data_IF_757676870913
#
_entry.id   IF_757676870913
#
_cell.length_a   1.000
_cell.length_b   1.000
_cell.length_c   1.000
_cell.angle_alpha   90.00
_cell.angle_beta   90.00
_cell.angle_gamma   90.00
#
_symmetry.space_group_name_H-M   'P 1'
#
loop_
_entity.id
_entity.type
_entity.pdbx_description
1 polymer ?
#
# COMPACT_ATOMS: atom_id res chain seq x y z
N UNK A 1 -12.67 3.04 6.93
CA UNK A 1 -13.39 3.91 5.27
C UNK A 1 -14.54 4.08 5.90
N UNK A 2 -15.30 3.64 7.18
CA UNK A 2 -16.93 4.18 6.84
C UNK A 2 -17.29 5.16 7.63
N UNK A 3 -16.65 6.27 8.17
CA UNK A 3 -16.33 7.37 8.56
C UNK A 3 -16.27 8.06 7.22
N UNK A 4 -16.07 7.82 6.50
CA UNK A 4 -15.78 8.73 5.09
C UNK A 4 -16.75 8.91 4.39
N UNK A 5 -17.01 9.87 3.43
CA UNK A 5 -18.39 10.46 2.81
C UNK A 5 -18.22 9.19 1.51
N UNK A 6 -19.36 9.08 0.68
CA UNK A 6 -19.60 8.22 -0.53
C UNK A 6 -18.65 8.49 -1.66
N UNK A 7 -18.79 9.97 -2.04
CA UNK A 7 -18.17 10.41 -2.87
C UNK A 7 -16.36 10.84 -2.74
N UNK A 8 -15.76 9.98 -2.23
CA UNK A 8 -14.70 10.60 -1.89
C UNK A 8 -13.58 9.92 -2.92
N UNK A 9 -13.47 10.33 -3.60
CA UNK A 9 -12.46 9.97 -5.01
C UNK A 9 -10.84 9.78 -4.93
N UNK A 10 -10.07 10.14 -3.77
CA UNK A 10 -9.00 9.96 -3.48
C UNK A 10 -8.30 9.20 -2.05
N UNK A 11 -7.81 8.27 -1.75
CA UNK A 11 -7.36 7.88 -0.47
C UNK A 11 -5.94 7.29 -0.91
N UNK A 12 -5.65 7.65 0.53
CA UNK A 12 -4.08 6.90 0.91
C UNK A 12 -4.67 5.17 1.39
N UNK A 13 -4.11 4.56 0.63
CA UNK A 13 -4.57 2.68 0.95
C UNK A 13 -3.90 2.18 1.57
N UNK A 14 -2.99 1.44 2.71
CA UNK A 14 -2.42 0.85 3.16
C UNK A 14 -2.80 -0.87 2.37
N UNK A 15 -1.58 -1.37 1.97
CA UNK A 15 -1.72 -2.61 1.16
C UNK A 15 -0.39 -3.44 1.90
N UNK A 16 -0.63 -5.15 1.82
CA UNK A 16 0.36 -5.95 2.04
C UNK A 16 0.60 -6.37 0.49
N UNK A 17 1.96 -6.32 0.68
CA UNK A 17 2.66 -7.21 -0.53
C UNK A 17 2.46 -8.66 -0.18
N UNK A 18 1.95 -9.47 -1.66
CA UNK A 18 1.85 -11.11 -1.27
C UNK A 18 1.09 -11.89 0.29
N UNK A 19 0.11 -11.11 0.33
CA UNK A 19 -1.01 -10.96 1.34
C UNK A 19 -1.15 -12.20 2.18
N UNK A 20 -0.45 -13.51 1.33
CA UNK A 20 -1.16 -14.65 1.86
C UNK A 20 0.36 -15.31 1.74
N UNK A 21 1.68 -14.89 2.02
CA UNK A 21 3.22 -14.84 2.17
C UNK A 21 3.52 -15.60 3.36
N UNK A 22 2.66 -16.40 4.21
CA UNK A 22 3.36 -16.62 5.80
C UNK A 22 4.08 -18.17 5.81
N UNK A 23 4.22 -18.81 5.14
CA UNK A 23 4.68 -19.86 5.19
C UNK A 23 6.47 -20.24 4.53
N UNK A 24 6.68 -20.96 4.99
CA UNK A 24 8.56 -21.96 4.69
C UNK A 24 8.05 -22.62 3.79
N UNK A 25 9.18 -23.39 3.14
CA UNK A 25 10.62 -23.66 3.85
C UNK A 25 11.56 -22.66 3.17
N UNK A 26 11.38 -21.21 2.69
CA UNK A 26 12.69 -20.63 2.01
C UNK A 26 12.13 -19.43 2.89
N UNK A 27 12.65 -19.01 3.65
CA UNK A 27 13.08 -17.26 4.29
C UNK A 27 12.36 -16.70 3.22
N UNK A 28 12.94 -16.26 1.66
CA UNK A 28 12.35 -15.58 1.23
C UNK A 28 10.89 -15.34 1.00
N UNK A 29 10.42 -16.33 1.35
CA UNK A 29 8.88 -16.93 0.70
C UNK A 29 7.79 -15.98 2.22
N UNK A 30 8.34 -15.58 2.84
CA UNK A 30 7.72 -14.81 4.15
C UNK A 30 7.66 -13.16 3.92
N UNK A 31 6.66 -12.76 3.58
CA UNK A 31 6.39 -11.32 3.31
C UNK A 31 5.49 -11.13 4.02
N UNK A 32 4.48 -11.76 4.65
CA UNK A 32 3.83 -11.39 5.98
C UNK A 32 3.88 -12.35 7.62
N UNK A 33 3.21 -12.07 8.44
CA UNK A 33 3.07 -12.99 9.97
C UNK A 33 2.14 -12.56 10.66
N UNK A 34 1.06 -12.07 9.39
CA UNK A 34 -0.25 -12.15 9.78
C UNK A 34 -1.27 -12.56 9.32
N UNK A 35 -2.73 -13.41 9.71
CA UNK A 35 -3.68 -13.69 9.06
C UNK A 35 -4.33 -12.74 7.78
N UNK A 36 -5.11 -12.90 6.84
CA UNK A 36 -5.73 -11.94 6.25
C UNK A 36 -6.57 -11.04 6.60
N UNK A 37 -8.20 -12.01 7.88
CA UNK A 37 -8.65 -11.41 8.71
C UNK A 37 -7.91 -10.54 9.88
N UNK A 38 -6.87 -10.69 10.13
CA UNK A 38 -6.24 -9.77 11.31
C UNK A 38 -5.26 -8.95 10.20
N UNK A 39 -5.05 -8.85 8.87
CA UNK A 39 -4.60 -7.61 8.27
C UNK A 39 -5.55 -6.60 7.78
N UNK A 40 -7.13 -7.35 7.67
CA UNK A 40 -8.16 -6.05 7.51
C UNK A 40 -8.51 -5.88 8.57
N UNK A 41 -8.71 -6.17 9.96
CA UNK A 41 -8.57 -5.48 11.05
C UNK A 41 -7.81 -4.29 11.50
N UNK A 42 -6.36 -4.70 10.80
CA UNK A 42 -5.09 -3.82 11.37
C UNK A 42 -5.20 -2.35 10.54
N UNK A 43 -6.31 -2.33 9.55
CA UNK A 43 -6.49 -1.33 8.32
C UNK A 43 -6.04 -1.41 6.97
N UNK A 44 -5.59 -2.71 6.81
CA UNK A 44 -4.87 -3.12 5.63
C UNK A 44 -6.38 -3.02 4.62
N UNK A 45 -6.21 -2.17 3.28
CA UNK A 45 -7.31 -2.04 2.32
C UNK A 45 -7.66 -2.73 0.77
N UNK A 46 -5.54 -3.17 0.75
CA UNK A 46 -5.38 -3.24 -0.65
C UNK A 46 -4.76 -4.53 -0.15
N UNK A 47 -5.00 -5.88 -1.24
CA UNK A 47 -3.83 -7.29 -0.76
C UNK A 47 -3.88 -7.38 -2.62
N UNK A 48 -2.40 -7.86 -2.36
CA UNK A 48 -1.82 -8.90 -3.15
C UNK A 48 -1.50 -10.38 -3.49
N UNK A 49 -2.80 -10.60 -3.65
CA UNK A 49 -3.12 -11.53 -4.00
C UNK A 49 -2.03 -12.73 -5.22
N UNK A 50 -1.30 -13.83 -4.47
CA UNK A 50 -0.65 -14.73 -5.71
C UNK A 50 -1.04 -15.81 -5.96
N UNK A 51 -1.35 -16.66 -6.72
CA UNK A 51 -2.06 -17.79 -7.22
C UNK A 51 -1.12 -18.44 -8.80
N UNK A 52 -1.12 -20.05 -8.34
CA UNK A 52 -0.83 -20.46 -9.40
C UNK A 52 -1.59 -21.45 -9.68
N UNK A 53 -1.94 -21.52 -10.68
CA UNK A 53 -2.42 -22.93 -11.96
C UNK A 53 -1.82 -24.51 -11.25
N UNK A 54 -2.78 -25.05 -10.30
CA UNK A 54 -2.02 -26.51 -9.79
C UNK A 54 -2.64 -27.70 -10.44
N UNK A 55 -2.81 -29.00 -11.07
CA UNK A 55 -2.88 -30.17 -11.45
C UNK A 55 -2.25 -30.96 -10.58
N UNK A 56 -3.51 -31.70 -9.56
CA UNK A 56 -3.03 -32.74 -8.47
C UNK A 56 -2.52 -34.18 -8.95
N UNK A 57 -2.46 -34.55 -9.93
CA UNK A 57 -2.04 -35.77 -10.56
C UNK A 57 -0.80 -35.56 -10.99
N UNK A 58 0.32 -36.87 -11.04
CA UNK A 58 1.44 -37.21 -11.43
C UNK A 58 1.48 -36.98 -13.23
N UNK A 59 0.95 -36.79 -13.67
CA UNK A 59 0.72 -36.64 -15.15
C UNK A 59 0.08 -35.74 -15.66
N UNK A 60 -0.47 -34.38 -15.05
CA UNK A 60 -0.67 -33.38 -15.40
C UNK A 60 -2.37 -33.28 -16.05
N UNK A 61 -3.01 -34.33 -15.68
CA UNK A 61 -4.63 -34.35 -15.92
C UNK A 61 -5.45 -34.29 -14.48
N UNK A 62 -4.96 -33.99 -13.51
CA UNK A 62 -5.85 -33.93 -12.59
C UNK A 62 -6.82 -32.47 -13.08
N UNK A 63 -7.96 -32.36 -11.99
CA UNK A 63 -8.83 -31.70 -11.84
C UNK A 63 -8.20 -30.00 -11.52
N UNK A 64 -8.03 -28.26 -12.17
CA UNK A 64 -7.32 -27.83 -12.39
C UNK A 64 -7.82 -26.92 -10.64
N UNK A 65 -6.63 -26.51 -10.10
CA UNK A 65 -6.97 -25.65 -8.86
C UNK A 65 -6.40 -24.40 -8.81
N UNK A 66 -6.40 -23.31 -7.84
CA UNK A 66 -5.74 -21.85 -8.02
C UNK A 66 -5.29 -22.14 -6.47
N UNK A 67 -4.22 -22.19 -6.41
CA UNK A 67 -3.19 -22.22 -5.00
C UNK A 67 -2.49 -21.03 -4.74
N UNK A 68 -2.59 -20.46 -3.53
CA UNK A 68 -2.05 -19.22 -3.21
C UNK A 68 -0.03 -19.77 -3.10
N UNK A 69 0.47 -18.92 -3.85
CA UNK A 69 2.21 -19.26 -4.37
C UNK A 69 2.81 -18.08 -4.12
N UNK A 70 3.91 -18.23 -3.57
CA UNK A 70 5.10 -17.02 -3.43
C UNK A 70 6.24 -17.83 -4.29
N UNK A 71 6.55 -17.34 -5.63
CA UNK A 71 7.18 -17.69 -6.58
C UNK A 71 6.91 -19.54 -6.48
N UNK A 72 8.00 -20.23 -6.17
CA UNK A 72 8.22 -21.62 -6.30
C UNK A 72 7.05 -22.16 -4.68
N UNK A 73 6.63 -21.42 -3.94
CA UNK A 73 6.54 -21.59 -2.63
C UNK A 73 4.90 -21.58 -2.38
N UNK A 74 4.20 -22.84 -2.61
CA UNK A 74 2.95 -22.80 -1.82
C UNK A 74 2.82 -22.46 -0.02
N UNK A 75 1.94 -21.70 -0.21
CA UNK A 75 1.16 -21.15 1.15
C UNK A 75 0.02 -21.47 1.51
N UNK A 76 -0.54 -22.91 1.17
CA UNK A 76 -1.38 -23.70 1.97
C UNK A 76 -2.88 -23.43 1.96
N UNK A 77 -3.17 -22.32 1.15
CA UNK A 77 -4.42 -21.35 0.74
C UNK A 77 -4.83 -21.68 -0.36
N UNK A 78 -6.09 -22.54 -0.58
CA UNK A 78 -6.66 -22.16 -2.23
C UNK A 78 -7.88 -21.42 -2.40
N UNK A 79 -7.80 -20.84 -3.52
CA UNK A 79 -8.37 -19.12 -3.93
C UNK A 79 -10.11 -19.27 -3.44
N UNK A 80 -10.24 -20.11 -2.87
CA UNK A 80 -12.15 -20.40 -2.79
C UNK A 80 -12.13 -20.06 -1.00
N UNK A 81 -10.99 -20.44 -0.25
CA UNK A 81 -11.01 -20.86 1.26
C UNK A 81 -10.78 -19.28 0.99
N UNK A 82 -9.63 -18.55 0.55
CA UNK A 82 -9.51 -17.00 0.61
C UNK A 82 -10.75 -15.96 0.61
N UNK A 83 -11.53 -16.49 -0.71
CA UNK A 83 -12.40 -15.60 -1.39
C UNK A 83 -13.74 -15.60 -0.16
N UNK A 84 -14.07 -16.77 0.27
CA UNK A 84 -14.74 -16.94 1.41
C UNK A 84 -14.90 -16.23 2.70
N UNK A 85 -13.37 -16.24 3.31
CA UNK A 85 -13.33 -15.37 4.43
C UNK A 85 -13.24 -13.92 4.09
N UNK A 86 -12.91 -13.52 2.67
CA UNK A 86 -12.91 -12.18 2.32
C UNK A 86 -14.63 -11.80 2.50
N UNK A 87 -15.49 -12.94 2.06
CA UNK A 87 -17.23 -12.17 2.16
C UNK A 87 -17.62 -12.54 3.01
N UNK A 88 -17.16 -12.98 4.37
CA UNK A 88 -17.77 -13.05 5.50
C UNK A 88 -16.76 -11.85 6.15
N UNK A 89 -15.94 -11.24 6.02
CA UNK A 89 -15.28 -10.18 7.06
C UNK A 89 -16.12 -8.83 6.56
N UNK A 90 -16.65 -9.00 4.55
CA UNK A 90 -17.60 -7.90 4.45
C UNK A 90 -18.78 -7.71 4.64
N UNK A 91 -19.32 -9.41 4.73
CA UNK A 91 -20.72 -9.17 5.36
C UNK A 91 -20.90 -9.09 6.97
N UNK A 92 -19.75 -8.91 7.49
CA UNK A 92 -19.58 -8.67 8.66
C UNK A 92 -19.88 -7.31 9.60
N UNK A 93 -20.55 -6.54 10.74
CA UNK A 93 -20.51 -5.56 11.44
C UNK A 93 -19.91 -4.03 10.82
N UNK A 94 -18.35 -5.20 11.37
CA UNK A 94 -17.29 -4.28 10.93
C UNK A 94 -16.61 -3.75 9.21
N UNK A 95 -16.81 -4.88 8.23
CA UNK A 95 -16.30 -4.84 6.88
C UNK A 95 -17.27 -4.31 6.05
N UNK A 96 -19.03 -4.35 6.50
CA UNK A 96 -20.09 -4.07 5.33
C UNK A 96 -20.56 -2.64 5.03
N UNK A 97 -19.00 -1.97 5.68
CA UNK A 97 -19.20 -0.39 5.39
C UNK A 97 -17.63 0.00 5.13
N UNK A 98 -16.83 -0.93 4.75
CA UNK A 98 -15.52 -0.91 4.22
C UNK A 98 -15.71 -1.74 2.72
N UNK A 99 -14.12 -1.15 2.03
CA UNK A 99 -14.28 -2.50 0.86
C UNK A 99 -12.92 -2.08 0.43
N UNK A 100 -12.30 -3.32 0.14
CA UNK A 100 -10.70 -4.21 -0.38
C UNK A 100 -11.06 -4.32 -1.54
N UNK A 101 -9.08 -3.47 -2.29
CA UNK A 101 -9.11 -3.81 -3.60
C UNK A 101 -7.63 -5.13 -2.93
N UNK A 102 -8.66 -5.75 -4.32
CA UNK A 102 -8.08 -7.02 -4.26
C UNK A 102 -7.00 -7.12 -5.46
N UNK A 103 -5.77 -7.29 -5.57
CA UNK A 103 -5.03 -7.26 -6.38
C UNK A 103 -4.45 -8.99 -7.12
N UNK A 104 -5.18 -9.61 -7.70
CA UNK A 104 -4.74 -11.15 -8.27
C UNK A 104 -3.55 -10.83 -8.85
N UNK A 105 -2.55 -11.59 -8.69
CA UNK A 105 -1.55 -11.80 -10.48
C UNK A 105 -1.75 -13.49 -9.92
N UNK A 106 -1.16 -13.84 -11.31
CA UNK A 106 -0.87 -15.30 -11.48
C UNK A 106 0.57 -15.66 -11.29
N UNK A 107 1.27 -16.51 -10.51
CA UNK A 107 2.48 -16.71 -9.96
C UNK A 107 3.14 -17.67 -11.09
N UNK A 108 2.63 -18.70 -11.77
CA UNK A 108 3.00 -19.73 -12.52
C UNK A 108 2.60 -19.46 -13.84
N UNK A 109 2.56 -20.14 -15.27
CA UNK A 109 2.20 -20.15 -16.56
C UNK A 109 0.83 -20.48 -16.30
N UNK A 110 0.09 -20.13 -17.42
CA UNK A 110 -1.39 -20.90 -17.28
C UNK A 110 -2.52 -19.77 -18.07
N UNK A 111 -1.88 -18.25 -17.87
CA UNK A 111 -2.72 -17.28 -18.78
C UNK A 111 -4.08 -17.58 -19.26
N UNK A 112 -4.74 -17.80 -20.26
CA UNK A 112 -6.24 -17.73 -20.03
C UNK A 112 -6.96 -19.27 -19.35
N UNK A 113 -6.33 -20.30 -19.30
CA UNK A 113 -6.96 -21.30 -18.10
C UNK A 113 -7.28 -20.52 -16.67
N UNK A 114 -5.88 -19.93 -16.27
CA UNK A 114 -5.75 -19.66 -15.04
C UNK A 114 -7.06 -18.27 -15.16
N UNK A 115 -7.32 -17.54 -15.97
CA UNK A 115 -8.46 -16.49 -16.15
C UNK A 115 -9.44 -16.69 -15.99
N UNK A 116 -9.87 -18.08 -16.80
CA UNK A 116 -11.02 -18.64 -16.59
C UNK A 116 -11.21 -18.91 -15.44
N UNK A 117 -11.05 -19.87 -14.76
CA UNK A 117 -10.73 -21.06 -13.39
C UNK A 117 -11.39 -19.34 -11.97
N UNK A 118 -10.63 -18.17 -12.56
CA UNK A 118 -10.46 -17.47 -11.53
C UNK A 118 -12.10 -17.02 -11.26
N UNK A 119 -12.83 -16.13 -13.00
CA UNK A 119 -14.13 -15.89 -13.26
C UNK A 119 -15.15 -17.15 -13.15
N UNK A 120 -14.92 -18.23 -13.16
CA UNK A 120 -15.59 -18.93 -12.67
C UNK A 120 -16.16 -19.17 -11.44
N UNK A 121 -15.03 -19.21 -10.82
CA UNK A 121 -14.69 -19.01 -9.51
C UNK A 121 -15.69 -17.95 -8.53
N UNK A 122 -15.31 -16.70 -9.50
CA UNK A 122 -16.32 -15.20 -8.67
C UNK A 122 -17.55 -15.31 -9.15
N UNK A 123 -17.46 -16.17 -10.51
CA UNK A 123 -19.27 -15.70 -10.68
C UNK A 123 -20.39 -16.60 -10.19
N UNK A 124 -19.92 -18.15 -10.08
CA UNK A 124 -20.46 -19.25 -9.50
C UNK A 124 -20.54 -19.18 -8.22
N UNK A 125 -20.17 -18.11 -7.57
CA UNK A 125 -20.26 -17.51 -5.82
C UNK A 125 -20.69 -17.04 -5.26
N UNK A 126 -20.07 -15.40 -5.30
CA UNK A 126 -20.58 -14.19 -5.39
C UNK A 126 -20.59 -13.20 -5.92
N UNK A 127 -21.00 -12.82 -7.24
CA UNK A 127 -20.32 -12.13 -8.38
C UNK A 127 -20.84 -10.45 -7.88
N UNK A 128 -22.01 -10.63 -7.10
CA UNK A 128 -22.55 -9.13 -6.71
C UNK A 128 -21.72 -8.28 -5.24
N UNK A 129 -20.69 -9.03 -4.72
CA UNK A 129 -19.65 -8.78 -3.80
C UNK A 129 -18.64 -8.17 -5.23
N UNK A 130 -18.48 -8.39 -5.67
CA UNK A 130 -17.30 -7.67 -6.91
C UNK A 130 -17.54 -6.80 -7.30
N UNK A 131 -16.51 -5.78 -7.76
CA UNK A 131 -16.68 -4.51 -8.82
C UNK A 131 -15.25 -5.19 -9.58
N UNK A 132 -16.04 -5.00 -11.05
CA UNK A 132 -15.12 -5.78 -12.21
C UNK A 132 -15.26 -4.70 -13.01
N UNK A 133 -15.63 -4.06 -13.15
CA UNK A 133 -15.39 -2.56 -14.21
C UNK A 133 -13.87 -2.41 -14.40
N UNK A 134 -13.58 -1.85 -15.28
CA UNK A 134 -12.10 -1.19 -15.97
C UNK A 134 -12.32 0.32 -15.75
N UNK A 135 -13.51 1.07 -14.66
CA UNK A 135 -13.12 2.35 -14.06
C UNK A 135 -12.95 2.44 -12.43
N UNK A 136 -12.30 3.51 -12.05
CA UNK A 136 -12.24 3.26 -11.04
C UNK A 136 -13.92 4.24 -10.28
N UNK A 137 -14.37 3.16 -8.60
CA UNK A 137 -15.42 3.46 -8.62
C UNK A 137 -15.38 4.91 -7.41
N UNK A 138 -16.69 5.19 -7.03
CA UNK A 138 -16.33 5.99 -6.10
C UNK A 138 -16.91 5.29 -4.66
N UNK A 139 -16.66 5.65 -3.63
CA UNK A 139 -16.63 4.82 -2.17
C UNK A 139 -18.27 4.26 -2.16
N UNK A 140 -18.85 4.79 -2.17
CA UNK A 140 -20.67 4.22 -2.04
C UNK A 140 -21.07 3.27 -2.80
N UNK A 141 -19.85 3.44 -3.98
CA UNK A 141 -20.80 2.20 -4.80
C UNK A 141 -19.65 0.68 -4.43
N UNK A 142 -18.85 0.43 -3.69
CA UNK A 142 -17.74 -0.61 -3.40
C UNK A 142 -18.40 -0.44 -1.79
N UNK A 143 -18.88 -0.34 -1.16
CA UNK A 143 -18.97 -0.67 0.48
C UNK A 143 -19.79 -2.03 0.55
N UNK A 144 -19.31 -3.22 1.18
CA UNK A 144 -19.25 -4.47 1.24
C UNK A 144 -18.56 -4.96 0.04
N UNK A 145 -17.71 -4.30 -0.45
CA UNK A 145 -17.63 -4.77 -2.03
C UNK A 145 -15.72 -5.16 -1.93
N UNK A 146 -15.35 -6.20 -2.60
CA UNK A 146 -14.07 -6.57 -3.42
C UNK A 146 -14.22 -5.45 -4.21
N UNK A 147 -12.77 -4.27 -4.89
CA UNK A 147 -12.81 -4.18 -5.93
C UNK A 147 -11.76 -4.90 -6.69
N UNK A 148 -11.53 -5.42 -7.57
CA UNK A 148 -11.22 -6.23 -8.57
C UNK A 148 -9.65 -5.56 -9.57
N UNK A 149 -8.66 -5.73 -8.64
CA UNK A 149 -7.61 -4.85 -9.51
C UNK A 149 -6.41 -5.95 -10.49
N UNK A 150 -6.69 -6.51 -11.22
CA UNK A 150 -6.82 -7.28 -12.28
C UNK A 150 -5.41 -7.49 -12.97
N UNK A 151 -4.46 -8.39 -12.48
CA UNK A 151 -2.65 -8.64 -13.12
C UNK A 151 -2.77 -9.70 -13.79
N UNK A 152 -4.13 -10.46 -14.41
CA UNK A 152 -4.01 -11.46 -15.31
C UNK A 152 -5.40 -11.44 -16.47
N UNK A 153 -4.62 -12.47 -17.51
CA UNK A 153 -6.29 -12.48 -18.18
C UNK A 153 -6.90 -11.29 -18.99
N UNK A 154 -5.74 -10.57 -19.56
CA UNK A 154 -5.99 -9.04 -20.06
C UNK A 154 -6.98 -8.98 -20.89
N UNK A 155 -7.11 -10.24 -21.72
CA UNK A 155 -8.29 -10.04 -22.79
C UNK A 155 -9.83 -10.16 -22.43
N UNK A 156 -10.00 -10.56 -20.58
CA UNK A 156 -11.42 -10.67 -20.58
C UNK A 156 -12.01 -8.85 -20.14
N UNK A 157 -11.09 -7.77 -20.21
CA UNK A 157 -11.78 -6.43 -19.76
C UNK A 157 -12.27 -6.03 -18.25
N UNK A 158 -12.49 -7.29 -17.75
CA UNK A 158 -12.49 -7.28 -16.62
C UNK A 158 -12.21 -6.79 -15.53
N UNK A 159 -12.09 -5.90 -14.63
CA UNK A 159 -11.39 -5.34 -13.00
C UNK A 159 -10.23 -3.99 -13.66
N UNK A 160 -10.25 -3.00 -12.62
CA UNK A 160 -9.00 -2.60 -13.33
C UNK A 160 -7.76 -3.17 -13.60
N UNK A 161 -7.57 -2.55 -14.60
CA UNK A 161 -5.93 -3.40 -15.42
C UNK A 161 -5.40 -2.50 -16.24
N UNK A 162 -4.06 -2.97 -15.31
CA UNK A 162 -2.49 -2.51 -15.95
C UNK A 162 -1.94 -2.77 -17.55
N UNK A 163 -2.49 -1.59 -18.40
CA UNK A 163 -1.70 -2.28 -19.65
C UNK A 163 -0.37 -2.28 -19.76
N UNK A 164 0.49 -2.07 -18.95
CA UNK A 164 2.18 -2.56 -18.77
C UNK A 164 2.40 -2.58 -17.55
N UNK A 165 3.17 -3.46 -17.19
CA UNK A 165 4.01 -3.74 -15.71
C UNK A 165 5.43 -4.10 -16.05
N UNK A 166 5.93 -3.29 -15.97
CA UNK A 166 7.48 -3.23 -16.48
C UNK A 166 8.05 -4.23 -15.19
N UNK A 167 8.89 -4.79 -16.04
CA UNK A 167 9.74 -6.22 -14.68
C UNK A 167 11.16 -5.19 -14.22
N UNK A 168 11.23 -5.41 -12.73
CA UNK A 168 11.83 -4.75 -11.80
C UNK A 168 12.59 -3.26 -11.84
N UNK A 169 11.86 -2.21 -12.38
CA UNK A 169 12.42 -1.17 -12.45
C UNK A 169 12.84 -0.28 -11.11
N UNK A 170 14.63 0.13 -10.83
CA UNK A 170 14.77 1.36 -10.40
C UNK A 170 14.40 2.85 -10.45
N UNK A 171 13.17 2.89 -11.19
CA UNK A 171 12.54 4.40 -11.23
C UNK A 171 10.90 4.04 -11.48
N UNK A 172 10.06 5.11 -11.29
CA UNK A 172 8.78 4.97 -11.35
C UNK A 172 8.34 5.24 -12.85
N UNK A 173 7.24 4.49 -13.44
CA UNK A 173 6.48 4.41 -14.80
C UNK A 173 4.91 5.17 -14.50
N UNK A 174 4.96 5.59 -15.43
CA UNK A 174 3.54 6.18 -16.01
C UNK A 174 3.01 5.11 -16.59
N UNK A 175 1.17 5.16 -16.38
CA UNK A 175 0.13 4.47 -17.35
C UNK A 175 -1.14 5.02 -16.95
N UNK A 176 -1.73 4.53 -17.54
CA UNK A 176 -3.26 4.50 -17.01
C UNK A 176 -4.18 3.58 -16.71
N UNK A 177 -4.92 3.29 -15.57
CA UNK A 177 -5.47 2.56 -15.23
C UNK A 177 -6.87 2.67 -14.87
N UNK A 178 -7.81 2.30 -15.30
CA UNK A 178 -9.16 2.38 -15.61
C UNK A 178 -9.74 4.09 -15.53
N UNK A 179 -9.06 4.89 -16.71
CA UNK A 179 -9.24 5.75 -17.19
C UNK A 179 -8.67 6.92 -16.03
N UNK A 180 -7.76 6.69 -15.47
CA UNK A 180 -7.20 7.53 -14.52
C UNK A 180 -5.72 7.26 -14.58
N UNK A 181 -4.63 8.76 -14.86
CA UNK A 181 -3.42 8.86 -14.98
C UNK A 181 -3.25 8.47 -13.98
N UNK A 182 -2.00 7.03 -13.46
CA UNK A 182 -1.71 6.27 -12.35
C UNK A 182 0.19 6.69 -13.17
N UNK A 183 0.73 6.67 -11.84
CA UNK A 183 1.99 6.31 -11.03
C UNK A 183 2.87 5.08 -10.65
N UNK A 184 3.09 3.93 -10.94
CA UNK A 184 3.73 2.94 -10.40
C UNK A 184 5.17 2.78 -10.25
N UNK A 185 5.14 2.67 -8.88
CA UNK A 185 6.72 1.93 -8.67
C UNK A 185 6.26 0.60 -8.09
N UNK A 186 7.89 -0.59 -8.72
CA UNK A 186 7.71 -1.91 -8.11
C UNK A 186 9.26 -2.05 -8.21
N UNK A 187 10.65 -1.53 -7.87
CA UNK A 187 11.40 -1.79 -7.93
C UNK A 187 11.91 -3.31 -6.29
N UNK A 188 11.62 -4.63 -6.77
CA UNK A 188 11.73 -5.59 -5.85
C UNK A 188 12.70 -6.21 -5.70
N UNK A 189 13.65 -6.33 -6.47
CA UNK A 189 15.11 -6.84 -6.81
C UNK A 189 16.06 -6.43 -6.37
N UNK A 190 16.14 -5.70 -5.09
CA UNK A 190 16.97 -4.69 -3.89
C UNK A 190 18.04 -6.30 -3.87
N UNK A 191 19.01 -6.17 -3.85
CA UNK A 191 20.32 -7.18 -3.65
C UNK A 191 20.55 -7.02 -2.35
N UNK A 192 21.18 -5.48 -1.81
CA UNK A 192 22.19 -5.46 -0.70
C UNK A 192 21.26 -4.52 0.06
N UNK A 193 21.68 -4.43 1.74
CA UNK A 193 21.23 -3.96 2.54
C UNK A 193 21.72 -2.12 2.52
N UNK A 194 22.92 -2.02 1.55
CA UNK A 194 23.12 -0.70 1.33
C UNK A 194 22.32 0.01 0.60
N UNK A 195 21.41 -0.62 -0.29
CA UNK A 195 20.51 0.10 -1.20
C UNK A 195 19.00 0.29 -0.68
N UNK A 196 18.91 -0.03 0.31
CA UNK A 196 17.70 -0.09 0.99
C UNK A 196 17.29 1.24 1.26
N UNK A 197 18.64 2.34 1.69
CA UNK A 197 18.11 3.76 1.42
C UNK A 197 17.36 4.49 -0.17
N UNK A 198 17.90 4.13 -1.33
CA UNK A 198 17.77 3.68 -2.66
C UNK A 198 16.43 3.66 -2.56
N UNK A 199 16.32 2.21 -2.31
CA UNK A 199 14.46 1.98 -2.27
C UNK A 199 13.64 2.90 -1.73
N UNK A 200 13.60 3.24 -0.40
CA UNK A 200 12.96 3.61 0.25
C UNK A 200 12.88 5.33 -0.08
N UNK A 201 14.26 6.18 -0.31
CA UNK A 201 14.05 7.02 -1.29
C UNK A 201 12.99 7.49 -2.66
N UNK A 202 13.25 6.59 -2.83
CA UNK A 202 12.01 6.25 -4.69
C UNK A 202 10.74 5.94 -4.03
N UNK A 203 10.66 4.96 -3.01
CA UNK A 203 8.91 4.91 -2.40
C UNK A 203 8.57 6.74 -1.88
N UNK A 204 9.53 7.04 -1.13
CA UNK A 204 9.08 8.63 -0.76
C UNK A 204 8.43 9.58 -1.60
N UNK A 205 9.32 9.54 -3.33
CA UNK A 205 9.38 10.51 -4.09
C UNK A 205 7.79 9.97 -4.47
N UNK A 206 7.27 9.19 -4.26
CA UNK A 206 5.65 8.77 -4.59
C UNK A 206 4.89 9.69 -3.73
N UNK A 207 5.29 9.95 -1.88
CA UNK A 207 4.38 10.35 -1.36
C UNK A 207 4.65 11.92 -1.53
N UNK A 208 5.39 12.54 -1.98
CA UNK A 208 5.80 14.42 -2.21
C UNK A 208 5.61 14.55 -3.51
N UNK A 209 4.09 15.21 -3.27
CA UNK A 209 3.41 15.96 -4.42
C UNK A 209 4.53 16.45 -5.99
N UNK A 210 5.37 17.36 -4.85
CA UNK A 210 5.91 17.75 -5.74
C UNK A 210 7.26 17.54 -6.66
N UNK A 211 7.09 16.22 -6.15
CA UNK A 211 8.61 14.97 -7.28
C UNK A 211 8.70 15.49 -8.52
N UNK A 212 9.41 15.12 -8.88
CA UNK A 212 10.09 14.93 -10.84
C UNK A 212 9.42 13.96 -11.30
N UNK A 213 8.98 12.72 -10.12
CA UNK A 213 8.53 11.93 -10.83
C UNK A 213 6.92 11.98 -11.29
N UNK A 214 6.41 13.34 -10.98
CA UNK A 214 5.70 13.49 -11.65
C UNK A 214 5.55 14.65 -12.86
N UNK A 215 6.62 15.58 -13.19
CA UNK A 215 7.13 16.14 -14.09
C UNK A 215 8.11 15.78 -15.51
N UNK A 216 8.01 14.47 -15.62
CA UNK A 216 8.67 13.95 -16.49
C UNK A 216 7.62 13.03 -17.66
N UNK A 217 6.75 12.88 -18.68
CA UNK A 217 6.81 11.45 -19.42
C UNK A 217 7.85 11.52 -20.71
N UNK A 218 8.30 10.00 -20.02
CA UNK A 218 9.31 9.66 -20.60
C UNK A 218 8.42 9.71 -22.37
N UNK A 219 9.38 10.26 -23.20
CA UNK A 219 9.38 9.84 -24.49
C UNK A 219 9.23 8.44 -24.41
N UNK A 220 9.02 7.68 -25.34
CA UNK A 220 9.08 6.67 -26.40
C UNK A 220 10.48 6.70 -27.18
N UNK A 221 11.55 5.92 -26.90
CA UNK A 221 12.79 6.11 -27.97
C UNK A 221 11.76 5.12 -29.19
N UNK A 222 11.96 6.50 -29.93
CA UNK A 222 11.14 5.94 -31.33
C UNK A 222 12.12 5.21 -32.25
N UNK A 223 11.67 3.51 -32.22
CA UNK A 223 11.78 2.72 -33.38
C UNK A 223 10.36 2.98 -34.31
N UNK A 224 11.24 3.48 -35.42
CA UNK A 224 10.57 3.58 -36.53
C UNK A 224 9.74 2.67 -36.85
N UNK A 225 8.79 2.23 -36.92
CA UNK A 225 7.72 2.36 -38.01
C UNK A 225 6.43 1.92 -38.14
N UNK A 226 5.44 2.63 -39.03
CA UNK A 226 4.07 2.52 -39.29
C UNK A 226 3.38 3.26 -38.95
N UNK A 227 2.56 4.50 -39.66
CA UNK A 227 1.53 4.99 -39.08
C UNK A 227 0.49 4.15 -39.34
N UNK A 228 -0.67 4.71 -39.11
CA UNK A 228 -2.14 4.90 -39.07
C UNK A 228 -2.72 5.43 -38.01
N UNK A 229 -3.52 6.90 -38.62
CA UNK A 229 -4.49 7.79 -37.40
C UNK A 229 -5.22 7.15 -37.25
N UNK A 230 -5.84 7.57 -35.95
CA UNK A 230 -7.44 7.57 -35.77
C UNK A 230 -7.71 9.02 -34.74
N UNK A 231 -8.59 9.73 -35.06
CA UNK A 231 -8.93 10.84 -34.61
C UNK A 231 -9.93 11.02 -33.33
N UNK A 232 -9.35 12.49 -32.75
CA UNK A 232 -10.67 13.16 -32.16
C UNK A 232 -10.87 12.99 -30.85
N UNK A 233 -10.18 12.99 -29.61
CA UNK A 233 -10.68 13.44 -28.50
C UNK A 233 -10.58 15.04 -27.85
N UNK A 234 -11.48 15.20 -27.19
CA UNK A 234 -11.57 16.96 -27.19
C UNK A 234 -10.67 17.27 -26.15
N UNK A 235 -9.35 18.43 -26.30
CA UNK A 235 -8.75 18.85 -25.39
C UNK A 235 -8.79 19.48 -24.39
N UNK A 236 -8.95 18.83 -23.18
CA UNK A 236 -9.24 19.26 -21.77
C UNK A 236 -8.61 20.82 -21.37
N UNK A 237 -9.48 21.73 -21.16
CA UNK A 237 -8.92 23.03 -21.21
C UNK A 237 -7.51 23.04 -20.32
N UNK A 238 -6.19 24.30 -21.13
CA UNK A 238 -5.46 24.38 -20.21
C UNK A 238 -5.56 25.02 -19.36
N UNK A 239 -6.46 25.14 -18.46
CA UNK A 239 -6.16 26.17 -17.06
C UNK A 239 -6.43 25.35 -15.69
N UNK A 240 -6.87 23.69 -15.79
CA UNK A 240 -6.77 23.04 -14.52
C UNK A 240 -5.41 22.97 -13.81
N UNK A 241 -4.86 23.21 -13.02
CA UNK A 241 -3.81 22.37 -12.40
C UNK A 241 -3.21 21.11 -11.87
N UNK A 242 -1.99 20.50 -12.85
CA UNK A 242 -2.24 18.85 -13.21
C UNK A 242 -2.44 18.19 -12.15
N UNK A 243 -3.40 17.62 -12.18
CA UNK A 243 -4.21 16.62 -11.25
C UNK A 243 -3.07 15.72 -10.78
N UNK A 244 -2.81 15.55 -9.79
CA UNK A 244 -1.39 14.51 -9.04
C UNK A 244 -2.00 12.95 -9.60
N UNK A 245 -1.41 12.57 -10.41
CA UNK A 245 -1.99 11.36 -10.65
C UNK A 245 -2.54 10.58 -9.72
N UNK A 246 -3.04 8.89 -9.78
CA UNK A 246 -3.24 8.13 -8.94
C UNK A 246 -1.77 7.28 -8.76
N UNK A 247 -1.07 6.61 -7.65
CA UNK A 247 -0.42 6.26 -7.73
C UNK A 247 0.00 4.81 -6.61
N UNK A 248 0.49 3.88 -6.97
CA UNK A 248 0.72 2.62 -6.37
C UNK A 248 2.51 2.04 -6.26
N UNK A 249 2.59 2.05 -4.68
CA UNK A 249 3.92 2.17 -4.59
C UNK A 249 4.21 1.18 -3.46
N UNK A 250 5.32 0.35 -4.19
CA UNK A 250 5.43 -0.76 -3.40
C UNK A 250 7.16 -0.38 -2.79
N UNK A 251 6.90 -0.90 -1.41
CA UNK A 251 7.66 -0.57 -0.65
C UNK A 251 8.40 -2.18 -0.20
N UNK A 252 7.80 -3.22 -0.91
CA UNK A 252 8.27 -4.89 -0.56
C UNK A 252 9.42 -4.62 -1.83
N UNK A 253 10.42 -5.55 -1.09
CA UNK A 253 11.80 -5.62 -2.16
C UNK A 253 12.32 -7.00 -1.31
N UNK A 254 13.41 -7.29 -1.86
CA UNK A 254 14.75 -8.44 -1.45
C UNK A 254 14.76 -9.58 -2.93
N UNK A 255 16.11 -9.50 -2.49
CA UNK A 255 16.34 -10.69 -3.50
C UNK A 255 16.99 -11.70 -2.68
N UNK A 256 16.40 -13.11 -2.91
CA UNK A 256 17.57 -14.20 -2.90
C UNK A 256 18.54 -14.93 -3.32
N UNK A 257 19.60 -14.70 -2.66
CA UNK A 257 20.04 -14.99 -1.29
C UNK A 257 20.31 -14.19 -0.25
N UNK A 258 20.26 -12.91 -1.20
CA UNK A 258 21.35 -11.28 -1.06
C UNK A 258 20.48 -10.94 0.43
N UNK A 259 19.37 -10.41 -0.06
CA UNK A 259 18.61 -9.97 0.78
C UNK A 259 17.21 -10.35 0.96
N UNK A 260 16.81 -11.13 2.54
CA UNK A 260 15.46 -11.33 2.49
C UNK A 260 14.23 -10.28 2.74
N UNK A 261 13.10 -10.63 2.40
CA UNK A 261 12.34 -9.59 2.74
C UNK A 261 11.84 -9.17 3.81
N UNK A 262 12.21 -9.63 4.81
CA UNK A 262 12.37 -9.46 6.40
C UNK A 262 13.20 -8.31 6.50
N UNK A 263 14.61 -8.74 6.43
CA UNK A 263 15.75 -7.90 6.07
C UNK A 263 15.42 -6.84 5.80
N UNK A 264 14.87 -6.76 4.43
CA UNK A 264 14.53 -5.21 3.47
C UNK A 264 13.59 -4.02 4.10
N UNK A 265 12.37 -5.09 4.78
CA UNK A 265 11.30 -4.69 5.44
C UNK A 265 11.92 -3.71 6.92
N UNK A 266 11.89 -4.40 7.61
CA UNK A 266 12.30 -3.90 9.30
C UNK A 266 13.42 -3.99 9.41
N UNK A 267 15.10 -3.92 8.94
CA UNK A 267 16.07 -3.55 8.88
C UNK A 267 16.84 -4.92 10.14
N UNK A 268 17.87 -4.38 10.05
CA UNK A 268 18.60 -5.53 11.33
C UNK A 268 19.78 -4.62 12.35
N UNK A 269 19.43 -5.59 13.42
CA UNK A 269 20.51 -5.18 14.34
C UNK A 269 19.76 -3.86 15.08
N UNK A 270 20.55 -3.03 15.59
CA UNK A 270 20.14 -1.95 16.70
C UNK A 270 20.06 -0.41 16.08
N UNK A 271 20.05 -0.28 14.91
CA UNK A 271 20.47 1.00 13.78
C UNK A 271 20.79 2.23 15.21
N UNK A 272 20.24 2.36 15.81
CA UNK A 272 19.89 3.37 16.97
C UNK A 272 21.10 3.77 17.83
N UNK A 273 22.05 2.54 18.05
CA UNK A 273 23.31 2.54 18.36
C UNK A 273 25.12 2.47 17.59
N UNK A 274 23.91 2.49 16.06
CA UNK A 274 25.39 2.33 15.38
C UNK A 274 25.50 0.86 14.70
N UNK A 275 24.74 -0.18 15.31
CA UNK A 275 24.27 -1.16 14.52
C UNK A 275 23.49 -1.76 13.92
N UNK A 276 23.99 -2.09 12.71
CA UNK A 276 22.97 -2.69 11.80
C UNK A 276 22.27 -1.42 10.64
N UNK A 277 21.16 -1.79 10.25
CA UNK A 277 20.59 -1.07 9.53
C UNK A 277 19.33 -0.79 9.83
N UNK A 278 18.67 0.56 9.14
CA UNK A 278 17.04 0.65 9.22
C UNK A 278 16.68 -0.20 8.18
N UNK A 279 15.36 -0.76 8.17
CA UNK A 279 14.50 -1.38 6.48
C UNK A 279 13.99 -0.40 6.21
N UNK A 280 13.32 -0.65 4.90
CA UNK A 280 12.34 0.74 4.37
C UNK A 280 11.57 0.97 4.36
N UNK A 281 10.41 0.24 5.76
CA UNK A 281 9.27 0.68 6.12
C UNK A 281 9.45 1.73 7.24
N UNK A 282 10.71 1.32 8.34
CA UNK A 282 11.23 2.54 9.01
C UNK A 282 11.57 3.78 8.26
N UNK A 283 12.29 3.79 7.18
CA UNK A 283 12.67 5.11 6.55
C UNK A 283 11.80 5.76 5.38
N UNK A 284 10.91 4.97 4.94
CA UNK A 284 9.62 5.74 4.83
C UNK A 284 8.78 6.36 5.69
N UNK A 285 8.92 5.60 7.51
CA UNK A 285 7.63 6.33 8.01
C UNK A 285 8.77 7.56 8.51
N UNK A 286 9.76 7.31 8.48
CA UNK A 286 10.89 8.51 9.06
C UNK A 286 10.72 9.62 8.36
N UNK A 287 10.46 9.44 6.85
CA UNK A 287 10.78 10.32 5.84
C UNK A 287 9.04 11.38 5.88
N UNK A 288 7.77 10.80 6.18
CA UNK A 288 6.93 11.20 6.02
C UNK A 288 6.53 11.83 7.24
N UNK A 289 7.31 11.30 8.89
CA UNK A 289 7.27 12.43 9.56
C UNK A 289 8.16 14.01 9.35
N UNK A 290 9.46 13.81 8.43
CA UNK A 290 9.98 14.81 8.32
C UNK A 290 9.41 15.68 7.18
N UNK A 291 8.66 15.02 6.38
CA UNK A 291 8.07 15.75 4.79
C UNK A 291 6.64 16.55 5.72
N UNK A 292 5.70 16.25 6.89
CA UNK A 292 4.66 16.85 7.57
C UNK A 292 5.80 17.91 8.55
N UNK A 293 6.77 17.46 9.30
CA UNK A 293 7.74 19.06 9.86
C UNK A 293 7.79 19.57 8.97
N UNK A 294 8.37 19.63 7.89
CA UNK A 294 8.65 20.62 6.65
C UNK A 294 7.38 21.81 6.04
N UNK A 295 5.91 20.69 5.94
CA UNK A 295 5.08 21.44 5.72
C UNK A 295 4.51 22.09 6.74
N UNK A 296 4.47 21.92 8.06
CA UNK A 296 3.93 22.66 8.83
C UNK A 296 4.73 23.83 9.09
N UNK A 297 6.22 24.18 8.92
CA UNK A 297 7.16 25.36 8.62
C UNK A 297 6.50 26.18 7.97
N UNK A 298 6.33 25.82 6.33
CA UNK A 298 6.10 26.55 5.19
C UNK A 298 4.71 27.17 5.24
N UNK A 299 3.65 26.37 6.14
CA UNK A 299 2.44 27.05 6.32
C UNK A 299 2.99 28.56 7.45
N UNK A 300 2.59 29.38 7.17
CA UNK A 300 2.50 30.58 8.28
C UNK A 300 0.84 30.54 9.24
N UNK A 301 1.26 30.05 10.61
CA UNK A 301 0.13 30.27 11.70
C UNK A 301 -0.22 31.90 11.76
N UNK A 302 -1.00 31.86 11.41
CA UNK A 302 -1.90 33.36 11.02
C UNK A 302 -1.23 34.41 11.11
N UNK A 303 -1.21 35.27 10.16
CA UNK A 303 -1.47 37.07 10.85
C UNK A 303 -1.85 37.66 9.59
N UNK A 304 -2.73 37.73 9.26
CA UNK A 304 -2.91 39.33 8.34
C UNK A 304 -2.79 40.64 9.36
N UNK A 305 -1.44 41.16 9.32
CA UNK A 305 -1.52 42.21 9.28
C UNK A 305 0.75 42.52 9.04
N UNK A 306 0.29 44.06 8.00
CA UNK A 306 1.57 44.23 7.80
C UNK A 306 2.31 44.24 8.87
N UNK A 307 3.74 44.08 8.97
CA UNK A 307 4.70 45.01 9.26
C UNK A 307 6.01 44.66 8.72
N UNK A 308 7.12 45.51 8.35
CA UNK A 308 8.41 45.87 7.33
C UNK A 308 9.29 46.27 8.97
N UNK A 309 9.99 45.25 8.73
CA UNK A 309 11.31 45.33 10.21
C UNK A 309 11.81 43.87 9.43
N UNK A 310 13.32 43.93 8.75
CA UNK A 310 14.89 45.00 9.13
C UNK A 310 15.76 43.72 10.10
N UNK A 311 16.17 43.19 9.08
CA UNK A 311 17.88 42.55 9.31
C UNK A 311 18.25 43.18 10.17
N UNK A 312 18.54 42.06 11.52
CA UNK A 312 19.70 41.81 12.86
C UNK A 312 18.89 40.70 13.91
N UNK A 313 19.71 40.03 14.17
CA UNK A 313 19.12 39.43 15.68
C UNK A 313 19.65 37.64 15.04
N UNK A 314 20.76 37.69 14.91
CA UNK A 314 21.45 36.02 14.94
C UNK A 314 22.28 35.88 16.29
N UNK A 315 22.32 35.24 17.05
CA UNK A 315 22.85 35.11 18.02
C UNK A 315 22.35 34.16 19.20
N UNK A 316 22.92 33.22 20.02
CA UNK A 316 22.71 32.55 21.44
C UNK A 316 21.29 31.64 21.17
N UNK A 317 21.54 30.31 21.27
CA UNK A 317 20.99 29.43 22.40
C UNK A 317 21.95 27.81 21.96
N UNK A 318 22.63 28.13 23.01
CA UNK A 318 23.71 26.24 23.46
C UNK A 318 22.54 26.21 24.82
N UNK A 319 22.48 24.66 24.73
CA UNK A 319 21.49 24.67 25.46
C UNK A 319 22.31 24.02 26.95
N UNK A 320 21.59 23.91 28.50
CA UNK A 320 21.81 23.67 29.47
C UNK A 320 21.87 21.97 29.42
N UNK A 321 22.69 21.82 30.49
CA UNK A 321 22.94 19.61 30.63
C UNK A 321 21.69 19.19 31.11
N UNK A 322 21.73 17.87 31.35
CA UNK A 322 20.68 17.26 32.14
C UNK A 322 20.73 16.96 33.48
N UNK A 323 19.72 17.19 34.56
CA UNK A 323 19.60 17.06 35.89
C UNK A 323 18.87 16.14 36.05
N UNK A 324 19.16 14.94 37.25
CA UNK A 324 19.39 13.68 37.51
C UNK A 324 18.21 13.38 37.78
N UNK A 325 17.54 12.04 37.82
CA UNK A 325 16.77 11.06 38.05
C UNK A 325 17.06 10.49 39.33
N UNK A 326 15.61 10.86 39.86
CA UNK A 326 15.08 10.67 41.31
C UNK A 326 13.86 9.08 41.76
N UNK A 327 14.35 8.26 42.15
CA UNK A 327 13.71 7.08 42.25
C UNK A 327 12.12 7.48 43.14
N UNK A 328 11.69 6.52 43.17
CA UNK A 328 10.80 6.26 44.28
C UNK A 328 10.33 4.61 44.27
N UNK A 329 9.92 4.33 45.61
CA UNK A 329 9.55 2.91 46.12
C UNK A 329 8.50 1.91 45.79
N UNK A 330 8.43 0.87 45.67
CA UNK A 330 7.27 -0.04 45.05
C UNK A 330 6.53 0.25 46.15
N UNK A 331 4.52 -0.05 45.43
CA UNK A 331 3.57 -0.21 46.49
C UNK A 331 3.38 -1.37 45.93
N UNK A 332 2.65 -2.46 47.15
CA UNK A 332 2.58 -3.79 46.49
C UNK A 332 0.69 -3.25 46.87
N UNK A 333 0.23 -4.61 46.05
CA UNK A 333 -1.64 -4.03 46.64
C UNK A 333 -2.38 -5.05 45.10
N UNK A 334 -2.67 -6.17 45.17
CA UNK A 334 -3.72 -7.50 44.32
C UNK A 334 -4.82 -6.37 43.95
N UNK A 335 -5.72 -6.92 43.44
CA UNK A 335 -7.26 -6.79 43.08
C UNK A 335 -7.92 -6.92 41.92
N UNK A 336 -9.48 -7.79 42.14
CA UNK A 336 -9.64 -8.35 40.61
C UNK A 336 -10.28 -7.88 39.89
N UNK A 337 -10.45 -8.75 38.61
CA UNK A 337 -11.58 -8.17 37.49
C UNK A 337 -12.22 -7.13 37.22
N UNK A 338 -12.48 -6.93 35.88
CA UNK A 338 -13.07 -6.06 34.91
C UNK A 338 -12.75 -6.06 33.48
N UNK A 339 -13.83 -7.24 32.29
CA UNK A 339 -13.74 -7.32 31.32
C UNK A 339 -14.51 -5.50 30.90
N UNK A 340 -13.05 -4.46 30.78
CA UNK A 340 -13.67 -3.37 30.42
C UNK A 340 -14.04 -3.45 28.71
N UNK A 341 -15.18 -2.87 27.99
CA UNK A 341 -15.30 -2.94 26.55
C UNK A 341 -14.65 -1.32 26.59
N UNK A 342 -13.63 -0.74 25.35
CA UNK A 342 -13.19 0.56 25.11
C UNK A 342 -13.97 1.48 24.54
N UNK A 343 -14.91 1.84 25.22
CA UNK A 343 -16.24 3.20 24.82
C UNK A 343 -15.23 4.21 23.80
N UNK A 344 -15.27 3.87 22.53
CA UNK A 344 -14.55 4.60 21.31
C UNK A 344 -14.98 6.09 20.89
N UNK A 345 -15.72 6.71 22.09
CA UNK A 345 -16.69 7.43 22.00
C UNK A 345 -16.16 9.12 22.39
N UNK A 346 -14.52 8.46 23.20
CA UNK A 346 -14.38 10.05 23.72
C UNK A 346 -12.75 10.26 22.58
N UNK A 347 -12.53 10.20 21.25
CA UNK A 347 -11.44 10.64 20.16
C UNK A 347 -12.13 11.68 19.19
N UNK A 348 -12.97 12.00 19.28
CA UNK A 348 -13.59 13.08 18.50
C UNK A 348 -13.07 14.29 18.22
N UNK A 349 -11.88 14.35 18.43
CA UNK A 349 -10.95 16.00 17.93
C UNK A 349 -10.98 15.56 16.26
N UNK A 350 -12.22 16.35 15.45
CA UNK A 350 -12.69 16.23 13.82
C UNK A 350 -11.13 16.49 13.24
N UNK A 351 -9.93 15.51 13.08
CA UNK A 351 -9.37 15.90 11.77
C UNK A 351 -10.10 15.91 10.67
N UNK A 352 -10.08 16.70 9.99
CA UNK A 352 -10.64 17.18 8.63
C UNK A 352 -9.97 17.22 7.65
N UNK A 353 -10.28 16.15 6.62
CA UNK A 353 -9.87 15.85 5.49
C UNK A 353 -9.33 16.81 4.68
N UNK A 354 -7.74 16.19 4.39
CA UNK A 354 -7.19 17.08 3.62
C UNK A 354 -7.73 17.05 2.20
N UNK A 355 -7.20 17.53 1.81
CA UNK A 355 -7.49 17.28 0.08
C UNK A 355 -6.79 16.88 -0.49
N UNK A 356 -6.32 15.31 -0.72
CA UNK A 356 -5.48 14.61 -1.23
C UNK A 356 -4.89 15.15 -2.23
N UNK A 357 -3.51 14.82 -2.72
CA UNK A 357 -2.53 14.80 -3.31
C UNK A 357 -2.63 13.90 -4.93
N UNK A 358 -3.98 13.53 -5.50
CA UNK A 358 -3.85 12.20 -6.01
C UNK A 358 -3.95 10.62 -4.98
N UNK A 359 -4.84 10.21 -5.26
CA UNK A 359 -5.21 8.64 -4.38
C UNK A 359 -3.60 8.02 -4.01
N UNK A 360 -3.52 6.93 -3.36
CA UNK A 360 -2.10 6.08 -3.28
C UNK A 360 -2.36 4.53 -2.82
N UNK A 361 -2.03 3.71 -3.12
CA UNK A 361 -2.10 2.09 -2.49
C UNK A 361 -0.37 2.48 -2.51
N UNK A 362 -0.37 1.63 -0.69
CA UNK A 362 0.93 1.44 -0.60
C UNK A 362 0.75 0.21 -0.16
N UNK A 363 1.77 -0.72 -0.89
CA UNK A 363 2.21 -1.96 -0.99
C UNK A 363 3.34 -2.31 0.31
N UNK A 364 3.48 -3.01 1.52
CA UNK A 364 4.35 -3.25 2.68
C UNK A 364 4.36 -5.02 2.81
N UNK A 365 5.91 -4.91 3.09
CA UNK A 365 6.11 -6.26 3.81
C UNK A 365 6.11 -6.17 5.45
N UNK A 366 5.82 -7.18 5.83
CA UNK A 366 5.93 -7.48 7.31
C UNK A 366 5.08 -6.41 7.77
N UNK A 367 3.42 -5.74 7.64
CA UNK A 367 2.56 -4.93 8.38
C UNK A 367 3.13 -5.51 10.18
N UNK A 368 2.95 -4.51 10.51
CA UNK A 368 3.21 -4.68 11.87
C UNK A 368 1.56 -4.23 12.60
N UNK A 369 1.19 -4.89 13.68
CA UNK A 369 -0.04 -4.62 14.17
C UNK A 369 0.00 -2.52 14.78
N UNK A 370 -0.80 -1.92 14.45
CA UNK A 370 -1.13 -0.40 15.13
C UNK A 370 -0.95 -0.99 16.79
N UNK A 371 0.40 -0.47 17.43
CA UNK A 371 0.78 -0.58 18.74
C UNK A 371 0.66 0.17 19.63
N UNK A 372 -0.75 0.64 20.35
CA UNK A 372 -1.15 1.83 21.19
C UNK A 372 -0.46 2.81 21.57
N UNK A 373 0.88 2.74 21.44
CA UNK A 373 2.13 3.23 21.95
C UNK A 373 3.29 3.69 20.71
N UNK A 374 2.78 3.14 19.69
CA UNK A 374 3.75 3.30 18.55
C UNK A 374 3.33 3.77 17.48
N UNK A 375 3.29 5.06 16.80
CA UNK A 375 2.54 5.63 15.44
C UNK A 375 3.35 4.14 14.39
N UNK A 376 2.15 3.55 13.65
CA UNK A 376 3.23 2.68 12.87
C UNK A 376 3.00 3.47 11.27
N UNK A 377 3.57 2.62 10.78
CA UNK A 377 3.63 3.13 8.88
C UNK A 377 2.32 3.08 8.45
N UNK A 378 1.27 2.11 9.18
CA UNK A 378 0.08 1.90 8.32
C UNK A 378 -1.10 3.42 8.96
N UNK A 379 -0.41 3.82 10.49
CA UNK A 379 -1.56 4.67 10.87
C UNK A 379 -0.95 6.20 10.16
N UNK A 380 -0.02 6.06 9.99
CA UNK A 380 0.84 6.93 9.22
C UNK A 380 0.18 7.51 7.74
N UNK A 381 0.01 6.19 7.44
CA UNK A 381 -0.65 6.44 5.42
C UNK A 381 -2.25 6.77 5.95
N UNK A 382 -2.88 5.56 6.74
CA UNK A 382 -4.22 6.35 6.83
C UNK A 382 -4.43 7.65 7.70
N UNK A 383 -3.46 8.40 8.07
CA UNK A 383 -3.55 9.96 8.63
C UNK A 383 -3.11 10.88 7.42
N UNK A 384 -2.84 9.94 6.27
CA UNK A 384 -2.31 11.28 4.93
C UNK A 384 -3.74 11.79 4.72
N UNK A 385 -4.77 10.71 5.29
CA UNK A 385 -6.32 10.64 4.33
C UNK A 385 -6.90 12.14 4.91
N UNK A 386 -6.23 12.74 6.50
CA UNK A 386 -6.60 13.54 7.45
C UNK A 386 -6.13 14.83 7.70
#
# INVERSE_FOLDING_TARGET
>A
MAALPDHVDTLYLPGTHQSLALNYPLASSLCQTTTLTAQLRGGIRCLDLRFSLIRDDKKGGGEPRLWAYHGPVPQGREMGEVFQELYEWLGSEEGKRETVIVSIKQENTGGHEFAALVWELIDSTRPYLWYDQNVWPALGQVRGRCVMFCRFGFESGRGLHPPIWPNDKPYPWRTEIGGRATVVQDWYGVRSPLSIPDKANLALSLFDSSSAAFSHSPTPEEDSTSATASAGMPRKADNDPPSVPFRINFLSCGTFPTLYPSHAAKGFGAPRFGIGYRGVNRLVLLGLERLDAMTERTTPRGSAQHLVIGAEDLQDALPPPPEAEEEKPPTTGGGDVAGGALDRSQLAGGRQRREGQGGMMVFMDFWESPHPRKDSLVDRIIEMNF
#
